data_IF_409284825225
#
_entry.id   IF_409284825225
#
_cell.length_a   1.000
_cell.length_b   1.000
_cell.length_c   1.000
_cell.angle_alpha   90.00
_cell.angle_beta   90.00
_cell.angle_gamma   90.00
#
_symmetry.space_group_name_H-M   'P 1'
#
loop_
_entity.id
_entity.type
_entity.pdbx_description
1 polymer ?
#
# COMPACT_ATOMS: atom_id res chain seq x y z
N UNK A 1 31.71 -21.42 -37.33
CA UNK A 1 30.35 -19.99 -36.95
C UNK A 1 29.72 -20.63 -35.99
N UNK A 2 29.19 -20.07 -34.43
CA UNK A 2 28.45 -20.75 -34.01
C UNK A 2 27.08 -19.93 -33.77
N UNK A 3 25.66 -19.82 -34.40
CA UNK A 3 24.87 -19.50 -34.32
C UNK A 3 24.14 -19.58 -32.67
N UNK A 4 24.53 -18.43 -31.98
CA UNK A 4 23.77 -18.57 -30.89
C UNK A 4 22.50 -17.79 -31.15
N UNK A 5 21.09 -19.16 -30.58
CA UNK A 5 20.05 -18.74 -30.74
C UNK A 5 19.73 -18.13 -29.73
N UNK A 6 19.18 -17.02 -29.35
CA UNK A 6 18.63 -16.19 -28.42
C UNK A 6 17.10 -17.34 -28.30
N UNK A 7 17.41 -17.77 -27.14
CA UNK A 7 15.94 -18.12 -26.80
C UNK A 7 15.37 -16.87 -26.25
N UNK A 8 14.62 -16.30 -26.64
CA UNK A 8 13.45 -15.46 -26.13
C UNK A 8 12.57 -16.62 -24.94
N UNK A 9 13.06 -16.41 -23.95
CA UNK A 9 12.26 -17.01 -23.60
C UNK A 9 11.03 -15.90 -23.26
N UNK A 10 10.03 -16.08 -24.08
CA UNK A 10 8.61 -15.39 -23.75
C UNK A 10 7.92 -16.16 -22.54
N UNK A 11 8.16 -15.51 -21.36
CA UNK A 11 7.29 -15.56 -19.57
C UNK A 11 6.00 -14.85 -20.70
N UNK A 12 5.18 -16.07 -21.09
CA UNK A 12 3.76 -15.44 -20.74
C UNK A 12 3.39 -15.19 -19.67
N UNK A 13 3.38 -13.92 -18.80
CA UNK A 13 2.92 -13.95 -17.51
C UNK A 13 1.21 -14.62 -17.45
N UNK A 14 0.76 -14.74 -17.05
CA UNK A 14 -0.44 -15.25 -16.46
C UNK A 14 -1.50 -14.60 -16.57
N UNK A 15 -2.80 -14.33 -17.64
CA UNK A 15 -3.32 -13.40 -17.47
C UNK A 15 -4.53 -13.26 -16.85
N UNK A 16 -4.91 -12.31 -16.35
CA UNK A 16 -6.09 -12.37 -15.34
C UNK A 16 -5.90 -12.83 -13.80
N UNK A 17 -4.71 -12.58 -13.30
CA UNK A 17 -4.42 -13.53 -12.07
C UNK A 17 -5.54 -12.76 -11.09
N UNK A 18 -5.46 -11.85 -10.86
CA UNK A 18 -6.88 -11.44 -10.04
C UNK A 18 -7.92 -10.48 -10.17
N UNK A 19 -8.71 -11.63 -11.97
CA UNK A 19 -9.91 -11.28 -12.15
C UNK A 19 -10.88 -11.49 -11.36
N UNK A 20 -11.37 -10.40 -11.18
CA UNK A 20 -12.65 -10.20 -9.86
C UNK A 20 -12.12 -10.13 -8.48
N UNK A 21 -11.22 -10.37 -7.90
CA UNK A 21 -10.53 -9.89 -6.49
C UNK A 21 -10.75 -8.22 -6.69
N UNK A 22 -11.08 -8.03 -5.50
CA UNK A 22 -11.00 -6.58 -4.56
C UNK A 22 -10.52 -5.98 -3.86
N UNK A 23 -9.41 -5.38 -4.25
CA UNK A 23 -8.63 -5.06 -3.21
C UNK A 23 -7.84 -3.35 -2.68
N UNK A 24 -7.66 -3.02 -1.79
CA UNK A 24 -7.26 -1.76 -0.95
C UNK A 24 -5.87 -1.90 -1.39
N UNK A 25 -5.45 -0.40 -1.61
CA UNK A 25 -4.02 0.21 -1.75
C UNK A 25 -4.17 1.01 -0.45
N UNK A 26 -3.22 1.14 0.17
CA UNK A 26 -2.05 2.29 1.00
C UNK A 26 -0.88 2.73 0.33
N UNK A 27 -0.70 4.06 0.33
CA UNK A 27 0.59 4.49 0.04
C UNK A 27 0.53 5.37 -1.01
N UNK A 28 -0.16 4.80 -2.42
CA UNK A 28 0.12 5.37 -3.36
C UNK A 28 0.66 7.04 -3.61
N UNK A 29 1.46 7.61 -3.74
CA UNK A 29 1.98 9.02 -3.46
C UNK A 29 1.47 9.39 -5.34
N UNK A 30 2.64 9.03 -6.02
CA UNK A 30 2.98 9.31 -7.71
C UNK A 30 3.91 8.25 -7.77
N UNK A 31 3.86 8.31 -8.90
CA UNK A 31 4.58 7.24 -10.24
C UNK A 31 5.76 6.67 -9.59
N UNK A 32 6.46 7.13 -8.90
CA UNK A 32 7.96 6.23 -7.76
C UNK A 32 7.84 5.87 -6.54
N UNK A 33 6.15 5.66 -6.43
CA UNK A 33 5.73 4.91 -5.47
C UNK A 33 5.43 3.33 -5.45
N UNK A 34 6.06 2.20 -4.92
CA UNK A 34 5.98 0.99 -5.19
C UNK A 34 4.25 0.36 -5.71
N UNK A 35 3.62 1.66 -4.23
CA UNK A 35 2.15 0.90 -3.88
C UNK A 35 1.39 1.40 -5.61
N UNK A 36 2.16 2.61 -6.63
CA UNK A 36 1.46 3.03 -7.63
C UNK A 36 2.18 1.44 -8.66
N UNK A 37 2.70 1.25 -8.42
CA UNK A 37 3.49 0.45 -9.63
C UNK A 37 2.64 -0.89 -9.07
N UNK A 38 2.64 -1.38 -8.28
CA UNK A 38 1.85 -2.59 -7.48
C UNK A 38 0.16 -2.23 -8.09
N UNK A 39 -0.39 -1.16 -8.28
CA UNK A 39 -1.56 -1.18 -8.21
C UNK A 39 -2.10 -0.96 -9.98
N UNK A 40 -1.16 -0.19 -10.64
CA UNK A 40 -1.08 -0.83 -11.98
C UNK A 40 -0.86 -2.37 -12.55
N UNK A 41 -0.60 -3.40 -11.90
CA UNK A 41 0.08 -4.28 -11.77
C UNK A 41 -1.22 -5.32 -11.38
N UNK A 42 -2.27 -4.78 -10.34
CA UNK A 42 -3.11 -5.86 -10.03
C UNK A 42 -4.04 -5.23 -11.10
N UNK A 43 -4.20 -4.55 -11.05
CA UNK A 43 -5.11 -3.32 -12.06
C UNK A 43 -5.25 -4.65 -13.19
N UNK A 44 -3.81 -4.41 -14.09
CA UNK A 44 -3.61 -4.86 -15.36
C UNK A 44 -3.91 -6.50 -15.11
N UNK A 45 -4.36 -7.17 -13.71
CA UNK A 45 -4.17 -8.69 -13.90
C UNK A 45 -5.87 -9.05 -14.13
N UNK A 46 -6.75 -7.78 -13.50
CA UNK A 46 -7.93 -8.08 -13.68
C UNK A 46 -8.74 -7.54 -12.04
N UNK A 47 -7.80 -6.95 -11.25
CA UNK A 47 -8.44 -6.71 -9.90
C UNK A 47 -9.21 -5.30 -10.11
N UNK A 48 -10.56 -5.31 -9.11
CA UNK A 48 -10.73 -3.59 -9.17
C UNK A 48 -9.80 -3.05 -7.52
N UNK A 49 -9.83 -1.87 -7.27
CA UNK A 49 -9.24 -1.41 -6.45
C UNK A 49 -9.74 0.18 -5.48
N UNK A 50 -9.49 0.31 -4.34
CA UNK A 50 -10.06 1.29 -4.01
C UNK A 50 -8.17 1.91 -3.66
N UNK A 51 -8.19 2.97 -3.67
CA UNK A 51 -6.73 3.38 -3.60
C UNK A 51 -7.03 4.58 -2.32
N UNK A 52 -5.63 4.71 -1.27
CA UNK A 52 -6.58 5.09 0.04
C UNK A 52 -4.60 6.04 -0.06
N UNK A 53 -4.69 7.31 0.37
CA UNK A 53 -3.23 7.79 1.57
C UNK A 53 -3.66 8.80 2.58
N UNK A 54 -3.13 9.01 3.34
CA UNK A 54 -3.35 9.85 4.18
C UNK A 54 -3.64 11.69 3.60
N UNK A 55 -4.79 12.60 4.38
CA UNK A 55 -5.20 13.63 3.83
C UNK A 55 -4.08 14.24 3.38
N UNK A 56 -3.30 14.86 3.94
CA UNK A 56 -2.53 15.42 3.45
C UNK A 56 -1.61 14.99 2.87
N UNK A 57 -0.86 13.98 2.46
CA UNK A 57 -0.05 13.17 1.14
C UNK A 57 -1.09 13.51 -0.17
N UNK A 58 -2.09 13.24 0.03
CA UNK A 58 -3.38 13.52 -1.20
C UNK A 58 -2.91 15.13 -1.76
N UNK A 59 -2.85 15.76 -1.04
CA UNK A 59 -2.57 17.55 -1.59
C UNK A 59 -1.11 17.74 -2.25
N UNK A 60 -0.22 16.74 -1.57
CA UNK A 60 0.62 16.87 -2.59
C UNK A 60 1.14 15.84 -3.32
N UNK A 61 0.48 14.76 -3.87
CA UNK A 61 0.47 13.75 -4.80
C UNK A 61 -0.44 13.75 -5.88
N UNK A 62 -0.23 12.41 -6.92
CA UNK A 62 -0.71 12.29 -7.80
C UNK A 62 -1.76 11.18 -7.89
N UNK A 63 -2.55 10.94 -7.06
CA UNK A 63 -3.24 9.85 -6.35
C UNK A 63 -4.31 9.53 -7.75
N UNK A 64 -4.96 10.77 -8.22
CA UNK A 64 -6.26 11.09 -9.04
C UNK A 64 -5.77 10.40 -10.46
N UNK A 65 -4.71 10.71 -10.74
CA UNK A 65 -3.88 10.11 -11.88
C UNK A 65 -3.79 8.55 -11.92
N UNK A 66 -3.80 7.94 -10.67
CA UNK A 66 -3.35 6.90 -10.58
C UNK A 66 -4.95 6.41 -10.74
N UNK A 67 -5.83 6.46 -10.03
CA UNK A 67 -7.26 6.12 -10.00
C UNK A 67 -7.77 6.10 -11.34
N UNK A 68 -7.55 7.09 -12.26
CA UNK A 68 -7.73 7.21 -13.79
C UNK A 68 -7.04 5.83 -14.54
N UNK A 69 -6.05 5.63 -14.29
CA UNK A 69 -4.94 4.69 -15.17
C UNK A 69 -5.49 3.08 -14.99
N UNK A 70 -6.22 3.24 -13.41
CA UNK A 70 -6.85 2.10 -12.61
C UNK A 70 -7.74 1.74 -12.70
N UNK A 71 -8.78 2.77 -13.76
CA UNK A 71 -9.94 2.17 -13.58
C UNK A 71 -10.66 2.82 -13.26
N UNK A 72 -11.18 4.23 -13.36
CA UNK A 72 -11.05 5.08 -12.16
C UNK A 72 -12.07 5.00 -10.56
N UNK A 73 -10.47 4.33 -10.31
CA UNK A 73 -10.88 3.24 -8.78
C UNK A 73 -10.94 4.23 -7.90
N UNK A 74 -12.08 4.46 -6.85
CA UNK A 74 -12.49 5.16 -5.96
C UNK A 74 -11.28 5.95 -5.25
N UNK A 75 -11.04 7.31 -4.80
CA UNK A 75 -9.90 7.48 -3.75
C UNK A 75 -10.59 7.38 -2.53
N UNK A 76 -10.14 6.96 -1.15
CA UNK A 76 -10.98 7.50 -0.31
C UNK A 76 -10.53 7.64 1.37
N UNK A 77 -9.74 9.06 1.31
CA UNK A 77 -8.60 9.72 1.59
C UNK A 77 -8.87 8.67 3.59
N UNK A 78 -7.77 8.30 4.30
CA UNK A 78 -7.74 7.51 5.33
C UNK A 78 -6.30 8.00 5.84
N UNK A 79 -6.45 8.36 7.49
CA UNK A 79 -4.48 8.22 7.80
C UNK A 79 -5.17 7.10 8.71
N UNK A 80 -3.86 6.11 7.97
CA UNK A 80 -3.32 4.51 8.90
C UNK A 80 -3.34 4.49 10.53
N UNK A 81 -3.21 5.63 11.02
CA UNK A 81 -3.20 5.97 12.40
C UNK A 81 -4.40 6.32 13.26
N UNK A 82 -5.18 6.82 12.37
CA UNK A 82 -6.55 6.60 12.95
C UNK A 82 -7.79 5.64 12.73
N UNK A 83 -8.25 5.18 13.68
CA UNK A 83 -9.35 3.89 13.66
C UNK A 83 -10.69 4.18 13.12
N UNK A 84 -10.67 5.54 13.64
CA UNK A 84 -12.05 6.44 12.56
C UNK A 84 -12.07 6.39 10.89
N UNK A 85 -10.71 6.74 10.83
CA UNK A 85 -10.52 6.77 9.44
C UNK A 85 -10.42 5.32 8.63
N UNK A 86 -9.81 4.72 9.39
CA UNK A 86 -10.13 3.31 8.84
C UNK A 86 -11.52 2.63 8.76
N UNK A 87 -12.57 2.90 9.55
CA UNK A 87 -13.44 2.47 9.64
C UNK A 87 -14.03 2.96 8.48
N UNK A 88 -14.24 3.81 8.30
CA UNK A 88 -14.86 4.86 7.17
C UNK A 88 -13.87 3.86 5.49
N UNK A 89 -12.94 4.34 5.72
CA UNK A 89 -12.25 3.33 4.71
C UNK A 89 -12.70 1.99 4.15
N UNK A 90 -12.72 1.16 5.36
CA UNK A 90 -13.25 -0.57 5.20
C UNK A 90 -14.38 -0.19 4.88
N UNK A 91 -15.62 0.49 5.06
CA UNK A 91 -17.03 0.25 4.85
C UNK A 91 -17.10 1.12 3.75
N UNK A 92 -16.68 2.48 3.01
CA UNK A 92 -16.89 2.66 1.72
C UNK A 92 -16.26 1.84 0.69
N UNK A 93 -15.21 1.15 1.00
CA UNK A 93 -14.83 -0.17 0.25
C UNK A 93 -15.50 -0.91 -0.10
N UNK A 94 -16.38 -1.88 0.86
CA UNK A 94 -16.99 -2.68 0.98
C UNK A 94 -18.08 -2.34 0.36
N UNK A 95 -18.73 -0.72 0.88
CA UNK A 95 -20.02 -0.81 -0.21
C UNK A 95 -19.63 -0.83 -1.74
N UNK A 96 -18.56 0.61 -2.41
CA UNK A 96 -18.06 0.18 -3.46
C UNK A 96 -18.03 -0.91 -4.37
N UNK A 97 -17.73 -2.23 -3.38
CA UNK A 97 -17.15 -3.43 -3.91
C UNK A 97 -18.45 -4.40 -3.66
N UNK A 98 -19.59 -3.84 -3.13
CA UNK A 98 -20.87 -4.80 -2.48
C UNK A 98 -20.56 -6.03 -2.02
N UNK A 99 -19.56 -6.39 -1.05
CA UNK A 99 -19.04 -7.00 -0.32
C UNK A 99 -17.48 -6.86 0.42
N UNK A 100 -16.91 -7.65 0.82
CA UNK A 100 -15.49 -8.13 1.22
C UNK A 100 -14.40 -7.92 0.16
N UNK A 101 -13.39 -7.17 0.84
CA UNK A 101 -11.92 -6.78 0.34
C UNK A 101 -11.40 -8.66 0.31
N UNK A 102 -10.12 -8.75 -0.66
CA UNK A 102 -9.58 -9.95 -0.97
C UNK A 102 -8.26 -9.71 -0.94
N UNK A 103 -7.83 -8.40 -0.65
CA UNK A 103 -6.10 -8.13 -0.51
C UNK A 103 -6.81 -6.94 -0.17
N UNK A 104 -5.31 -6.56 0.83
CA UNK A 104 -4.92 -5.14 1.37
C UNK A 104 -3.19 -5.00 1.18
N UNK A 105 -2.91 -4.13 0.25
CA UNK A 105 -1.69 -4.00 0.34
C UNK A 105 -1.00 -2.82 1.20
N UNK A 106 -0.71 -2.83 2.53
CA UNK A 106 -0.22 -1.75 3.30
C UNK A 106 1.07 -1.19 3.13
N UNK A 107 1.34 -0.05 2.16
CA UNK A 107 2.48 0.67 1.82
C UNK A 107 2.86 1.98 2.23
N UNK A 108 3.09 1.57 4.03
CA UNK A 108 3.05 3.11 4.41
C UNK A 108 4.61 3.18 5.00
N UNK A 109 4.94 3.93 4.99
CA UNK A 109 6.16 4.00 6.37
C UNK A 109 6.59 5.87 6.27
N UNK A 110 7.33 6.38 7.56
CA UNK A 110 7.78 7.47 7.51
C UNK A 110 8.67 7.43 8.27
N UNK A 111 9.61 8.01 8.35
CA UNK A 111 10.82 8.51 9.11
C UNK A 111 11.65 10.00 9.88
N UNK A 112 10.51 10.61 10.49
CA UNK A 112 11.06 12.21 10.42
C UNK A 112 12.54 12.30 10.84
N UNK A 113 12.79 11.62 11.99
CA UNK A 113 14.41 11.43 12.33
C UNK A 113 15.60 11.75 10.82
N UNK A 114 14.89 10.46 10.38
CA UNK A 114 16.01 10.36 9.01
C UNK A 114 15.62 11.59 7.76
N UNK A 115 14.22 11.58 7.74
CA UNK A 115 14.11 12.84 6.81
C UNK A 115 14.44 14.38 7.25
N UNK A 116 15.45 14.13 8.71
CA UNK A 116 15.49 15.55 9.13
C UNK A 116 17.27 15.46 9.28
N UNK A 117 17.86 14.13 9.05
CA UNK A 117 19.04 13.95 8.83
C UNK A 117 19.63 14.15 10.80
N UNK A 118 18.94 13.73 11.02
CA UNK A 118 19.54 12.94 12.14
C UNK A 118 19.82 11.75 12.40
N UNK A 119 21.25 12.03 13.51
CA UNK A 119 21.95 10.51 13.69
C UNK A 119 21.43 10.12 14.59
N UNK A 120 21.43 8.39 14.78
CA UNK A 120 21.13 8.01 15.67
C UNK A 120 20.90 8.13 17.36
N UNK A 121 22.07 8.51 17.52
CA UNK A 121 22.73 8.77 18.82
C UNK A 121 21.47 10.14 18.84
N UNK A 122 21.24 10.98 18.09
CA UNK A 122 20.72 12.47 18.17
C UNK A 122 19.20 12.23 17.59
N UNK A 123 18.44 11.37 18.07
CA UNK A 123 17.22 11.25 17.58
C UNK A 123 15.88 12.12 18.23
N UNK A 124 15.18 12.22 17.85
CA UNK A 124 13.68 12.98 18.36
C UNK A 124 12.72 12.21 18.85
N UNK A 125 12.63 11.46 20.18
CA UNK A 125 12.12 10.76 20.48
C UNK A 125 10.44 10.82 20.52
N UNK A 126 9.84 12.16 20.21
CA UNK A 126 8.36 12.50 19.37
C UNK A 126 8.29 11.74 18.24
N UNK A 127 9.56 12.30 17.53
CA UNK A 127 9.30 11.79 15.84
C UNK A 127 9.63 9.73 15.83
N UNK A 128 10.08 9.36 16.90
CA UNK A 128 10.37 8.02 16.84
C UNK A 128 8.87 7.36 17.38
N UNK A 129 7.91 8.23 18.14
CA UNK A 129 6.90 7.99 18.39
C UNK A 129 6.40 8.01 17.55
N UNK A 130 5.84 8.84 16.12
CA UNK A 130 5.41 9.06 14.64
C UNK A 130 5.88 8.26 13.98
N UNK A 131 7.29 7.78 13.98
CA UNK A 131 7.93 6.39 13.21
C UNK A 131 7.15 5.06 13.49
N UNK A 132 6.83 5.18 14.38
CA UNK A 132 6.25 3.42 15.15
C UNK A 132 4.84 3.63 14.96
N UNK A 133 4.23 4.48 15.41
CA UNK A 133 2.61 4.45 14.97
C UNK A 133 2.30 4.97 13.59
N UNK A 134 2.95 5.40 12.66
CA UNK A 134 2.77 5.47 11.20
C UNK A 134 3.27 4.32 10.11
N UNK A 135 4.53 3.59 10.78
CA UNK A 135 4.98 3.11 9.60
C UNK A 135 5.23 0.90 10.74
N UNK A 136 4.76 1.16 11.40
CA UNK A 136 4.46 0.03 12.20
C UNK A 136 3.01 -0.47 13.04
N UNK A 137 2.55 0.39 13.81
CA UNK A 137 0.91 0.69 14.40
C UNK A 137 0.03 0.05 13.81
N UNK A 138 -0.08 1.01 12.65
CA UNK A 138 -0.68 1.81 12.00
C UNK A 138 -1.33 -0.03 10.50
N UNK A 139 -0.25 -1.03 10.82
CA UNK A 139 -0.97 -2.10 10.49
C UNK A 139 -1.40 -2.84 11.33
N UNK A 140 -0.91 -2.81 12.45
CA UNK A 140 -1.87 -3.25 13.88
C UNK A 140 -3.45 -2.99 13.62
N UNK A 141 -3.42 -1.05 13.49
CA UNK A 141 -4.60 -0.56 13.48
C UNK A 141 -5.81 -1.19 12.57
N UNK A 142 -5.09 -1.15 11.07
CA UNK A 142 -6.12 -1.62 9.80
C UNK A 142 -6.41 -3.18 9.74
N UNK A 143 -5.42 -4.12 10.81
CA UNK A 143 -5.94 -5.21 10.92
C UNK A 143 -7.11 -5.10 11.73
N UNK A 144 -6.87 -4.88 12.93
CA UNK A 144 -7.88 -4.42 13.97
C UNK A 144 -9.26 -4.52 13.70
N UNK A 145 -9.60 -2.95 12.87
CA UNK A 145 -10.45 -2.42 12.39
C UNK A 145 -10.77 -3.61 11.29
N UNK A 146 -10.02 -3.92 10.25
CA UNK A 146 -10.59 -5.15 9.06
C UNK A 146 -11.39 -6.38 10.01
N UNK A 147 -11.19 -7.14 10.91
CA UNK A 147 -11.28 -7.89 11.73
C UNK A 147 -12.39 -7.48 12.45
N UNK A 148 -12.56 -6.19 12.91
CA UNK A 148 -13.94 -5.95 13.61
C UNK A 148 -15.08 -5.86 12.43
N UNK A 149 -14.73 -5.85 11.84
CA UNK A 149 -16.03 -5.23 10.64
C UNK A 149 -16.20 -6.37 9.28
N UNK A 150 -15.30 -7.28 9.76
CA UNK A 150 -15.59 -8.38 8.60
C UNK A 150 -14.99 -8.38 7.32
N UNK A 151 -14.15 -7.33 7.40
CA UNK A 151 -13.80 -6.65 6.28
C UNK A 151 -13.25 -7.62 5.11
N UNK A 152 -12.47 -8.34 5.40
CA UNK A 152 -11.63 -9.12 4.16
C UNK A 152 -12.37 -10.91 4.21
N UNK A 153 -11.93 -11.10 3.42
CA UNK A 153 -12.61 -12.31 2.69
C UNK A 153 -12.09 -13.72 3.15
N UNK A 154 -12.82 -14.95 3.32
CA UNK A 154 -11.98 -15.46 3.44
C UNK A 154 -11.28 -16.15 2.57
N UNK A 155 -9.48 -16.24 3.25
CA UNK A 155 -8.43 -16.53 2.27
C UNK A 155 -7.97 -15.05 1.86
N UNK A 156 -8.77 -13.96 2.18
CA UNK A 156 -8.07 -12.65 1.52
C UNK A 156 -6.65 -12.45 2.28
N UNK A 157 -5.62 -11.62 1.42
CA UNK A 157 -4.30 -11.71 1.80
C UNK A 157 -3.93 -10.03 2.13
N UNK A 158 -3.17 -9.90 3.14
CA UNK A 158 -2.74 -8.75 3.64
C UNK A 158 -1.45 -8.75 3.15
N UNK A 159 -0.92 -7.47 2.46
CA UNK A 159 0.76 -7.63 1.99
C UNK A 159 1.50 -6.60 2.92
N UNK A 160 2.42 -6.30 3.58
CA UNK A 160 3.15 -5.17 4.00
C UNK A 160 4.22 -4.71 3.65
N UNK A 161 4.64 -3.52 3.02
CA UNK A 161 5.99 -3.79 3.10
C UNK A 161 7.08 -3.10 4.30
N UNK A 162 7.90 -3.89 3.97
CA UNK A 162 9.25 -4.01 5.12
C UNK A 162 10.22 -3.16 4.55
N UNK A 163 11.42 -3.16 5.47
CA UNK A 163 12.51 -2.47 4.86
C UNK A 163 13.85 -3.38 5.21
N UNK A 164 14.69 -3.68 3.99
CA UNK A 164 16.21 -4.46 4.28
C UNK A 164 16.74 -3.81 6.08
N UNK A 165 17.05 -2.97 6.25
CA UNK A 165 17.04 -2.68 7.67
C UNK A 165 16.83 -3.42 9.05
N UNK A 166 15.32 -4.34 8.31
CA UNK A 166 15.03 -5.23 9.31
C UNK A 166 15.93 -6.22 9.67
N UNK A 167 17.01 -6.76 8.40
CA UNK A 167 18.35 -7.57 8.94
C UNK A 167 19.60 -6.76 8.37
N UNK A 168 19.63 -6.11 8.21
CA UNK A 168 20.82 -5.28 8.02
C UNK A 168 21.33 -4.26 8.41
N UNK A 169 22.07 -3.81 9.14
CA UNK A 169 22.47 -2.18 9.66
C UNK A 169 22.64 -0.96 8.51
N UNK A 170 22.18 -0.10 8.51
CA UNK A 170 22.08 1.09 7.79
C UNK A 170 22.76 2.35 8.57
N UNK A 171 23.85 3.39 8.12
CA UNK A 171 24.23 4.19 9.26
C UNK A 171 23.11 5.19 8.90
N UNK A 172 22.62 5.89 10.24
CA UNK A 172 22.14 6.68 10.18
C UNK A 172 20.85 6.47 10.41
N UNK A 173 20.38 5.00 10.00
CA UNK A 173 18.87 4.93 10.10
C UNK A 173 18.44 3.92 11.16
#
# INVERSE_FOLDING_TARGET
PYVCGLFAIHLTMAENLLKGKKGIVFGALNDQSIAWKTAIQCHAQGAELVLTNAPVAMRMGEIDELSKIVGNAPVIPADATSVEDLTGLFEGAMEHFGGQVDFVLHSIGMSPNVRKGKHYTDINYNWLQTTLDVSAISLHKTLAVAKKLDAISDWGSVVALTYIAAQRIFPDY
#
